data_IF_690976932055
#
_entry.id   IF_690976932055
#
_cell.length_a   1.000
_cell.length_b   1.000
_cell.length_c   1.000
_cell.angle_alpha   90.00
_cell.angle_beta   90.00
_cell.angle_gamma   90.00
#
_symmetry.space_group_name_H-M   'P 1'
#
loop_
_entity.id
_entity.type
_entity.pdbx_description
1 polymer ?
#
# COMPACT_ATOMS: atom_id res chain seq x y z
N UNK A 1 -10.24 3.97 2.77
CA UNK A 1 -10.34 3.59 4.19
C UNK A 1 -12.11 2.79 3.69
N UNK A 2 -12.57 1.67 4.41
CA UNK A 2 -13.66 1.34 4.27
C UNK A 2 -14.67 1.99 4.83
N UNK A 3 -16.00 2.32 4.43
CA UNK A 3 -16.57 3.50 4.86
C UNK A 3 -17.64 3.31 6.24
N UNK A 4 -17.37 1.52 7.01
CA UNK A 4 -17.98 1.42 8.57
C UNK A 4 -17.00 1.71 9.28
N UNK A 5 -15.56 1.61 8.76
CA UNK A 5 -14.59 1.65 10.59
C UNK A 5 -14.78 3.68 10.84
N UNK A 6 -15.28 3.57 11.88
CA UNK A 6 -15.14 4.66 13.25
C UNK A 6 -14.06 5.37 13.99
N UNK A 7 -13.03 4.42 13.43
CA UNK A 7 -11.29 4.71 13.94
C UNK A 7 -10.53 5.11 12.91
N UNK A 8 -9.58 6.34 13.24
CA UNK A 8 -8.45 6.39 12.55
C UNK A 8 -7.95 5.06 11.97
N UNK A 9 -6.98 5.35 10.91
CA UNK A 9 -5.93 4.49 10.65
C UNK A 9 -4.33 4.37 10.23
N UNK A 10 -3.64 4.27 10.74
CA UNK A 10 -2.18 4.08 10.45
C UNK A 10 -2.05 3.84 8.84
N UNK A 11 -1.22 4.82 7.98
CA UNK A 11 -1.14 4.40 7.09
C UNK A 11 0.32 4.49 6.90
N UNK A 12 1.18 3.49 6.28
CA UNK A 12 2.51 3.31 5.92
C UNK A 12 2.76 3.67 4.08
N UNK A 13 3.05 4.71 3.72
CA UNK A 13 3.40 5.24 2.95
C UNK A 13 4.89 4.48 2.40
N UNK A 14 5.17 3.74 1.32
CA UNK A 14 6.43 3.71 0.84
C UNK A 14 6.78 4.27 -0.28
N UNK A 15 7.89 4.97 -0.84
CA UNK A 15 8.06 5.35 -1.98
C UNK A 15 9.37 5.36 -2.54
N UNK A 16 9.43 4.26 -3.36
CA UNK A 16 10.94 3.94 -3.78
C UNK A 16 11.55 4.27 -4.95
N UNK A 17 12.83 4.66 -5.34
CA UNK A 17 13.04 5.40 -6.37
C UNK A 17 13.34 4.52 -7.38
N UNK A 18 12.69 4.54 -8.85
CA UNK A 18 12.74 3.43 -9.89
C UNK A 18 13.60 3.96 -10.99
N UNK A 19 14.52 3.18 -11.56
CA UNK A 19 15.12 3.72 -12.67
C UNK A 19 14.32 3.58 -13.95
N UNK A 20 14.62 4.28 -15.04
CA UNK A 20 13.48 3.62 -16.41
C UNK A 20 13.61 2.15 -16.59
N UNK A 21 15.35 1.90 -17.36
CA UNK A 21 15.50 0.15 -17.32
C UNK A 21 14.51 -0.78 -16.38
N UNK A 22 14.55 -0.71 -14.65
CA UNK A 22 13.64 -1.34 -13.95
C UNK A 22 12.11 -1.48 -13.96
N UNK A 23 11.72 0.40 -14.59
CA UNK A 23 10.25 0.28 -14.72
C UNK A 23 9.74 -0.73 -15.92
N UNK A 24 10.59 -0.37 -16.97
CA UNK A 24 10.42 -1.52 -18.17
C UNK A 24 10.15 -2.70 -17.79
N UNK A 25 11.36 -3.34 -17.56
CA UNK A 25 11.57 -4.76 -17.00
C UNK A 25 10.33 -5.26 -15.66
N UNK A 26 9.90 -4.79 -15.29
CA UNK A 26 8.44 -4.84 -14.12
C UNK A 26 7.28 -4.92 -15.05
N UNK A 27 7.30 -3.91 -16.20
CA UNK A 27 5.67 -3.75 -16.90
C UNK A 27 6.02 -4.87 -18.04
N UNK A 28 7.07 -5.10 -18.57
CA UNK A 28 7.18 -6.36 -19.08
C UNK A 28 6.82 -8.12 -18.12
N UNK A 29 7.49 -7.69 -17.40
CA UNK A 29 6.65 -8.99 -16.35
C UNK A 29 5.24 -8.98 -15.48
N UNK A 30 5.02 -7.61 -15.64
CA UNK A 30 3.88 -7.60 -14.96
C UNK A 30 2.67 -8.05 -16.79
N UNK A 31 2.81 -7.71 -17.93
CA UNK A 31 2.32 -8.20 -18.56
C UNK A 31 1.96 -9.39 -18.68
N UNK A 32 3.01 -9.92 -18.65
CA UNK A 32 3.68 -11.95 -19.06
C UNK A 32 2.67 -12.23 -17.90
N UNK A 33 2.35 -11.58 -16.56
CA UNK A 33 2.20 -12.71 -15.21
C UNK A 33 0.47 -12.17 -15.91
N UNK A 34 -0.05 -11.49 -16.07
CA UNK A 34 -1.34 -10.86 -16.09
C UNK A 34 -2.40 -11.80 -17.12
N UNK A 35 -1.51 -11.78 -18.55
CA UNK A 35 -2.32 -12.95 -19.64
C UNK A 35 -2.68 -13.51 -19.32
N UNK A 36 -4.43 -14.03 -19.28
CA UNK A 36 -4.69 -14.81 -18.70
C UNK A 36 -4.98 -16.07 -20.10
N UNK A 37 -4.86 -15.68 -20.97
CA UNK A 37 -4.82 -17.00 -22.29
C UNK A 37 -5.80 -16.73 -23.42
N UNK A 38 -5.72 -15.02 -23.45
CA UNK A 38 -6.65 -15.32 -24.57
C UNK A 38 -6.57 -15.16 -25.43
N UNK A 39 -7.48 -15.10 -26.81
CA UNK A 39 -6.55 -14.69 -28.25
C UNK A 39 -6.13 -13.51 -28.81
N UNK A 40 -6.06 -12.72 -27.97
CA UNK A 40 -5.48 -11.31 -28.15
C UNK A 40 -4.20 -10.88 -27.14
N UNK A 41 -3.78 -12.04 -26.50
CA UNK A 41 -2.87 -11.48 -25.46
C UNK A 41 -1.82 -11.39 -26.17
N UNK A 42 -0.68 -10.39 -25.73
CA UNK A 42 0.41 -10.34 -26.27
C UNK A 42 1.29 -11.19 -25.91
N UNK A 43 2.16 -11.70 -27.12
CA UNK A 43 2.99 -12.87 -27.37
C UNK A 43 4.41 -12.70 -26.13
N UNK A 44 4.51 -13.86 -25.40
CA UNK A 44 5.30 -13.72 -24.57
C UNK A 44 7.01 -13.07 -25.07
N UNK A 45 7.14 -12.05 -24.80
CA UNK A 45 8.65 -11.09 -25.13
C UNK A 45 9.47 -11.81 -24.14
N UNK A 46 10.79 -11.63 -24.37
CA UNK A 46 11.82 -12.46 -23.37
C UNK A 46 12.00 -11.42 -22.79
N UNK A 47 12.38 -11.95 -21.24
CA UNK A 47 12.21 -11.01 -20.17
C UNK A 47 13.86 -10.53 -19.84
N UNK A 48 14.46 -9.66 -21.11
CA UNK A 48 15.70 -9.58 -20.38
C UNK A 48 16.11 -8.94 -19.50
N UNK A 49 16.66 -9.40 -18.48
CA UNK A 49 17.09 -8.68 -16.81
C UNK A 49 18.39 -8.16 -17.69
N UNK A 50 19.02 -7.29 -16.21
CA UNK A 50 20.38 -7.19 -16.38
C UNK A 50 21.76 -8.18 -15.84
N UNK A 51 21.50 -9.59 -15.44
CA UNK A 51 21.65 -10.27 -14.57
C UNK A 51 22.20 -11.43 -15.84
N UNK A 52 23.27 -11.69 -15.53
CA UNK A 52 23.87 -13.00 -16.90
C UNK A 52 25.12 -14.11 -16.01
N UNK A 53 24.74 -15.19 -16.75
CA UNK A 53 25.86 -16.33 -16.39
C UNK A 53 27.14 -15.87 -17.33
N UNK A 54 28.55 -15.95 -16.17
CA UNK A 54 29.72 -15.74 -16.62
C UNK A 54 29.92 -17.32 -17.59
N UNK A 55 29.84 -18.69 -16.96
CA UNK A 55 30.42 -19.45 -17.75
C UNK A 55 29.92 -19.92 -18.62
N UNK A 56 28.79 -19.67 -18.89
CA UNK A 56 27.13 -19.72 -20.56
C UNK A 56 27.23 -18.79 -20.75
N UNK A 57 27.68 -17.80 -21.78
CA UNK A 57 26.99 -16.50 -22.35
C UNK A 57 26.21 -16.47 -23.23
N UNK A 58 25.56 -17.89 -23.72
CA UNK A 58 24.60 -18.31 -24.39
C UNK A 58 23.41 -18.40 -23.37
N UNK A 59 23.24 -19.00 -22.29
CA UNK A 59 22.30 -19.45 -21.18
C UNK A 59 21.22 -18.08 -21.21
N UNK A 60 20.10 -18.31 -20.90
CA UNK A 60 18.95 -17.42 -20.54
C UNK A 60 19.00 -17.26 -19.67
N UNK A 61 19.28 -15.95 -18.80
CA UNK A 61 18.96 -15.98 -17.24
C UNK A 61 17.75 -14.65 -16.89
N UNK A 62 16.69 -15.17 -16.03
CA UNK A 62 15.65 -14.25 -15.59
C UNK A 62 16.17 -13.26 -15.01
N UNK A 63 16.17 -12.08 -14.50
CA UNK A 63 15.98 -11.92 -12.99
C UNK A 63 16.93 -10.42 -13.57
N UNK A 64 16.31 -9.11 -12.68
CA UNK A 64 16.86 -8.21 -12.93
C UNK A 64 16.94 -7.58 -11.26
N UNK A 65 18.55 -6.78 -11.01
CA UNK A 65 18.72 -6.50 -9.47
C UNK A 65 19.03 -5.19 -10.12
N UNK A 66 18.22 -4.25 -8.76
CA UNK A 66 18.42 -3.02 -9.02
C UNK A 66 19.02 -2.84 -7.43
N UNK A 67 19.42 -1.43 -7.33
CA UNK A 67 19.40 -0.65 -5.81
C UNK A 67 18.58 0.91 -6.14
N UNK A 68 17.65 0.54 -5.21
CA UNK A 68 16.74 1.26 -4.71
C UNK A 68 16.56 2.30 -3.42
N UNK A 69 16.26 3.78 -3.45
CA UNK A 69 16.00 4.22 -1.75
C UNK A 69 14.43 4.28 -1.89
N UNK A 70 14.51 3.80 -0.23
CA UNK A 70 13.23 3.65 -0.38
C UNK A 70 13.00 4.75 1.17
N UNK A 71 11.85 5.44 1.10
CA UNK A 71 11.37 6.30 1.99
C UNK A 71 9.91 6.21 2.87
N UNK A 72 9.87 5.96 3.61
CA UNK A 72 8.40 5.18 4.62
C UNK A 72 8.30 6.67 5.41
N UNK A 73 6.80 7.12 5.18
CA UNK A 73 6.07 7.67 6.17
C UNK A 73 4.88 6.96 6.72
N UNK A 74 4.82 7.19 7.96
CA UNK A 74 3.55 6.44 8.76
C UNK A 74 2.67 8.01 9.33
N UNK A 75 1.46 7.63 8.72
CA UNK A 75 0.36 8.61 8.80
C UNK A 75 -0.66 8.23 9.50
N UNK A 76 -1.04 8.99 10.53
CA UNK A 76 -2.35 8.41 11.31
C UNK A 76 -3.20 9.34 10.40
N UNK A 77 -4.17 8.61 9.81
CA UNK A 77 -5.72 9.26 9.42
C UNK A 77 -6.49 8.96 10.04
N UNK A 78 -7.21 10.05 10.85
CA UNK A 78 -8.43 9.96 11.24
C UNK A 78 -9.57 11.36 10.52
N UNK A 79 -11.16 10.08 10.46
CA UNK A 79 -11.82 10.81 9.93
C UNK A 79 -12.28 12.14 9.87
N UNK A 80 -12.34 12.52 11.35
CA UNK A 80 -12.30 13.77 11.66
C UNK A 80 -11.10 14.86 11.23
N UNK A 81 -10.21 14.19 11.29
CA UNK A 81 -9.24 15.16 10.67
C UNK A 81 -8.98 15.83 9.14
N UNK A 82 -9.61 15.20 8.51
CA UNK A 82 -9.94 14.92 6.74
C UNK A 82 -10.65 16.42 6.82
N UNK A 83 -10.54 17.44 7.11
CA UNK A 83 -11.47 18.69 6.68
C UNK A 83 -12.31 18.23 5.75
N UNK A 84 -13.52 18.69 5.73
CA UNK A 84 -14.50 18.32 4.91
C UNK A 84 -14.50 18.79 3.25
N UNK A 85 -13.77 17.47 2.70
CA UNK A 85 -13.81 17.90 1.03
C UNK A 85 -14.94 17.88 0.20
N UNK A 86 -15.52 19.49 0.24
CA UNK A 86 -17.05 19.68 -0.21
C UNK A 86 -17.74 18.80 -1.61
N UNK A 87 -17.99 17.88 -1.40
CA UNK A 87 -18.34 16.65 -2.71
C UNK A 87 -18.99 17.81 -3.46
N UNK A 88 -18.96 18.13 -4.74
CA UNK A 88 -19.53 18.85 -5.67
C UNK A 88 -21.05 18.50 -5.33
N UNK A 89 -21.74 19.23 -5.47
CA UNK A 89 -22.91 19.73 -5.21
C UNK A 89 -24.28 18.46 -6.01
N UNK A 90 -24.33 17.50 -5.37
CA UNK A 90 -25.39 16.38 -5.17
C UNK A 90 -26.11 16.86 -4.30
N UNK A 91 -26.48 17.56 -3.81
CA UNK A 91 -27.29 18.38 -2.83
C UNK A 91 -28.95 17.23 -2.59
N UNK A 92 -29.15 16.56 -2.06
CA UNK A 92 -30.14 16.30 -1.09
C UNK A 92 -29.76 14.60 -0.10
N UNK A 93 -28.89 14.12 0.33
CA UNK A 93 -28.38 13.70 1.21
C UNK A 93 -28.68 14.04 2.79
N UNK A 94 -29.17 14.69 3.04
CA UNK A 94 -29.32 14.80 4.49
C UNK A 94 -27.77 13.80 4.97
N UNK A 95 -26.89 15.04 5.50
CA UNK A 95 -25.70 14.44 5.74
C UNK A 95 -25.99 13.61 7.07
N UNK A 96 -26.32 12.21 7.52
CA UNK A 96 -26.86 11.80 8.67
C UNK A 96 -25.98 12.21 9.80
N UNK A 97 -25.71 13.11 10.67
CA UNK A 97 -25.45 13.61 11.95
C UNK A 97 -24.91 12.48 11.99
N UNK A 98 -23.57 12.04 12.07
CA UNK A 98 -23.29 10.64 12.93
C UNK A 98 -23.35 10.93 13.79
N UNK A 99 -24.53 10.17 14.93
CA UNK A 99 -24.94 10.57 16.49
C UNK A 99 -23.76 10.44 16.79
N UNK A 100 -23.13 11.05 17.82
CA UNK A 100 -22.12 11.18 18.58
C UNK A 100 -22.36 9.93 19.51
N UNK A 101 -22.50 8.73 19.04
CA UNK A 101 -22.15 7.85 20.14
C UNK A 101 -21.08 7.78 20.94
N UNK A 102 -21.91 7.96 22.25
CA UNK A 102 -20.65 7.65 23.37
C UNK A 102 -19.63 6.65 22.81
N UNK A 103 -18.51 7.24 22.86
CA UNK A 103 -17.15 5.87 22.80
C UNK A 103 -16.85 4.94 23.62
N UNK A 104 -17.68 3.94 23.33
CA UNK A 104 -17.71 2.68 23.84
C UNK A 104 -16.46 2.98 24.73
N UNK A 105 -16.33 2.71 26.09
CA UNK A 105 -14.84 2.24 26.55
C UNK A 105 -13.69 1.51 25.57
N UNK A 106 -14.27 0.43 25.54
CA UNK A 106 -13.74 -0.60 24.53
C UNK A 106 -12.74 0.41 23.46
N UNK A 107 -13.46 1.41 23.16
CA UNK A 107 -13.04 2.36 21.54
C UNK A 107 -11.92 3.29 21.91
N UNK A 108 -11.15 3.37 23.42
CA UNK A 108 -10.15 3.96 23.75
C UNK A 108 -9.11 3.15 23.52
N UNK A 109 -7.98 4.02 23.19
CA UNK A 109 -6.83 3.67 22.37
C UNK A 109 -6.20 2.98 23.93
N UNK A 110 -6.19 1.46 23.45
CA UNK A 110 -5.64 0.61 24.64
C UNK A 110 -4.15 0.62 24.62
N UNK A 111 -4.11 1.54 26.21
CA UNK A 111 -2.91 2.10 26.78
C UNK A 111 -1.74 0.52 26.87
N UNK A 112 -0.49 1.12 26.03
CA UNK A 112 0.34 -0.20 25.78
C UNK A 112 1.22 -0.45 27.05
N UNK A 113 0.49 -1.27 27.94
CA UNK A 113 1.11 -2.40 29.06
C UNK A 113 1.11 -3.91 28.45
N UNK A 114 2.30 -4.26 29.13
CA UNK A 114 3.00 -5.30 29.27
C UNK A 114 1.74 -6.57 29.86
N UNK A 115 1.50 -7.45 29.16
CA UNK A 115 0.64 -8.42 29.23
C UNK A 115 0.90 -9.73 28.53
N UNK A 116 0.60 -10.84 28.85
CA UNK A 116 0.32 -12.37 28.40
C UNK A 116 0.18 -12.51 26.87
N UNK A 117 -0.73 -11.08 26.91
CA UNK A 117 -1.00 -11.17 25.24
C UNK A 117 -1.05 -9.64 24.21
N UNK A 118 -0.08 -9.27 25.17
CA UNK A 118 0.00 -7.57 24.46
C UNK A 118 1.42 -7.35 24.94
N UNK A 119 2.20 -6.59 24.25
CA UNK A 119 3.69 -5.75 24.42
C UNK A 119 3.01 -4.09 24.92
N UNK A 120 3.87 -3.94 25.71
CA UNK A 120 4.17 -2.39 26.24
C UNK A 120 4.65 -1.57 25.33
N UNK A 121 5.55 -2.39 24.18
CA UNK A 121 6.05 -1.04 22.98
C UNK A 121 5.23 -0.94 22.53
N UNK A 122 4.67 0.46 22.05
CA UNK A 122 4.16 1.12 21.26
C UNK A 122 4.51 0.86 20.12
N UNK A 123 3.46 1.15 18.43
CA UNK A 123 4.17 0.98 17.43
C UNK A 123 4.08 2.26 16.81
N UNK A 124 5.47 2.61 16.45
CA UNK A 124 5.89 4.15 15.65
C UNK A 124 4.90 4.26 14.77
N UNK A 125 4.19 5.72 15.39
CA UNK A 125 3.25 6.72 14.30
C UNK A 125 1.62 6.17 15.15
N UNK A 126 1.76 5.26 16.45
CA UNK A 126 0.35 5.26 16.75
C UNK A 126 0.27 6.60 17.90
N UNK A 127 -1.56 6.90 18.08
CA UNK A 127 -1.81 7.78 19.12
C UNK A 127 -2.68 7.31 20.11
N UNK A 128 -2.05 7.89 21.34
CA UNK A 128 -2.47 7.27 23.22
C UNK A 128 -3.97 7.90 22.68
#
# INVERSE_FOLDING_TARGET
>A
MPYNFPHGTLIEVRQSSLTPQYFDFTELLKSQTTATGGLVDVPPAFLSGNIRNKNDPAEKVIGYFSVVNTVWRRLWLDRFSAGQVPLPVLSTVNEPKIPSFPIPPEWLPIPCIESATRTGIKPFGWID
#
